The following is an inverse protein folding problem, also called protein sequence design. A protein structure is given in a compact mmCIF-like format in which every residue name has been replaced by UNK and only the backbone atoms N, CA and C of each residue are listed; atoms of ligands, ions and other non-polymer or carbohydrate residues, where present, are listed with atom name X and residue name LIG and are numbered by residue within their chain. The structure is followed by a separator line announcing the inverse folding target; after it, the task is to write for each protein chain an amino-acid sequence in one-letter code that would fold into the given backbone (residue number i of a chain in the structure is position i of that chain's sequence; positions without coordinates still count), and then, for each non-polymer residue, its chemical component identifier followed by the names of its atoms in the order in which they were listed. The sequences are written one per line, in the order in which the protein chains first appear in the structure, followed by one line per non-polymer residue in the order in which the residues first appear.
data_IF_732242903593
#
_entry.id   IF_732242903593
#
_cell.length_a   1.000
_cell.length_b   1.000
_cell.length_c   1.000
_cell.angle_alpha   90.00
_cell.angle_beta   90.00
_cell.angle_gamma   90.00
#
_symmetry.space_group_name_H-M   'P 1'
#
loop_
_entity.id
_entity.type
_entity.pdbx_description
1 polymer ?
#
# COMPACT_ATOMS: atom_id res chain seq x y z
N UNK A 1 -1.66 -4.00 -3.43
CA UNK A 1 -1.81 -4.09 -2.07
C UNK A 1 -2.87 -5.22 -2.30
N UNK A 2 -2.70 -6.45 -1.44
CA UNK A 2 -3.36 -7.64 -1.08
C UNK A 2 -4.06 -8.22 0.21
N UNK A 3 -5.35 -8.63 -0.05
CA UNK A 3 -6.14 -8.11 1.59
C UNK A 3 -7.91 -8.23 0.96
N UNK A 4 -8.45 -8.19 2.19
CA UNK A 4 -9.67 -7.99 1.94
C UNK A 4 -10.16 -6.43 1.96
N UNK A 5 -9.06 -5.45 1.77
CA UNK A 5 -9.14 -4.12 1.56
C UNK A 5 -8.15 -3.91 0.33
N UNK A 6 -7.65 -4.64 -0.11
CA UNK A 6 -6.39 -4.59 -0.91
C UNK A 6 -7.45 -4.68 -2.62
N UNK A 7 -6.84 -4.48 -3.55
CA UNK A 7 -7.11 -4.95 -4.81
C UNK A 7 -7.17 -6.35 -4.90
N UNK A 8 -7.91 -7.14 -5.90
CA UNK A 8 -8.01 -8.57 -6.19
C UNK A 8 -6.63 -8.87 -7.31
N UNK A 9 -6.38 -7.74 -8.10
CA UNK A 9 -5.08 -7.56 -9.24
C UNK A 9 -3.77 -8.30 -7.81
N UNK A 10 -3.49 -7.87 -6.81
CA UNK A 10 -2.36 -8.02 -6.00
C UNK A 10 -2.82 -9.85 -5.78
N UNK A 11 -3.63 -10.18 -5.28
CA UNK A 11 -4.06 -11.38 -5.13
C UNK A 11 -4.11 -12.37 -6.11
N UNK A 12 -4.53 -11.95 -7.34
CA UNK A 12 -4.11 -12.34 -8.46
C UNK A 12 -2.70 -12.90 -8.85
N UNK A 13 -1.80 -11.45 -8.40
CA UNK A 13 -0.34 -11.98 -8.88
C UNK A 13 0.19 -12.63 -7.91
N UNK A 14 -0.19 -12.53 -6.60
CA UNK A 14 0.53 -13.21 -5.95
C UNK A 14 0.21 -15.28 -5.77
N UNK A 15 -1.08 -15.05 -5.90
CA UNK A 15 -1.27 -16.57 -6.23
C UNK A 15 -0.72 -17.61 -7.81
N UNK A 16 -0.34 -16.41 -8.89
CA UNK A 16 -0.03 -16.94 -9.82
C UNK A 16 1.61 -16.43 -9.72
N UNK A 17 2.22 -16.52 -9.09
CA UNK A 17 3.65 -16.47 -8.77
C UNK A 17 4.25 -17.37 -8.98
N UNK A 18 5.12 -17.78 -9.56
CA UNK A 18 6.53 -19.17 -9.23
C UNK A 18 7.29 -19.07 -8.36
N UNK A 19 7.40 -17.62 -7.78
CA UNK A 19 8.25 -17.30 -6.86
C UNK A 19 8.31 -15.98 -6.47
N UNK A 20 7.83 -15.71 -4.63
CA UNK A 20 7.15 -14.63 -4.34
C UNK A 20 8.77 -14.24 -3.30
N UNK A 21 8.99 -13.03 -3.03
CA UNK A 21 10.09 -12.44 -2.38
C UNK A 21 9.50 -12.21 -1.21
N UNK A 22 9.41 -11.85 -0.26
CA UNK A 22 9.46 -11.10 0.91
C UNK A 22 10.30 -10.54 1.14
N UNK A 23 10.24 -8.89 1.52
CA UNK A 23 10.89 -7.70 1.88
C UNK A 23 10.61 -7.35 2.89
N UNK A 24 10.95 -7.35 4.32
CA UNK A 24 10.69 -6.71 5.64
C UNK A 24 9.34 -6.54 5.71
N UNK A 25 8.51 -7.34 5.74
CA UNK A 25 6.94 -7.97 5.71
C UNK A 25 6.70 -8.32 6.98
N UNK A 26 5.59 -8.65 7.47
CA UNK A 26 4.67 -9.28 8.69
C UNK A 26 3.28 -9.19 8.12
N UNK A 27 2.85 -9.52 6.88
CA UNK A 27 2.05 -9.36 6.35
C UNK A 27 1.04 -10.43 6.74
N UNK A 28 -0.23 -10.42 7.62
CA UNK A 28 -0.65 -11.70 9.01
C UNK A 28 -1.34 -12.74 8.26
N UNK A 29 -1.95 -12.74 7.00
CA UNK A 29 -3.21 -13.03 6.34
C UNK A 29 -2.34 -14.07 5.76
N UNK A 30 -2.46 -15.42 6.40
CA UNK A 30 -1.89 -16.78 6.09
C UNK A 30 -2.43 -17.42 4.54
N UNK A 31 -4.17 -17.25 4.20
CA UNK A 31 -4.46 -18.00 3.40
C UNK A 31 -4.31 -17.10 2.09
N UNK A 32 -3.68 -15.95 1.92
CA UNK A 32 -3.52 -15.34 0.68
C UNK A 32 -2.03 -15.07 0.44
N UNK A 33 -1.28 -16.11 0.98
CA UNK A 33 0.28 -16.64 0.33
C UNK A 33 0.13 -17.80 -0.74
N UNK A 34 0.56 -17.82 -1.76
CA UNK A 34 0.82 -18.99 -2.48
C UNK A 34 0.97 -20.45 -2.24
N UNK A 35 0.20 -21.24 -2.29
CA UNK A 35 1.16 -22.75 -1.68
C UNK A 35 2.05 -23.55 -2.90
N UNK A 36 1.90 -22.97 -3.78
CA UNK A 36 2.90 -23.77 -5.16
C UNK A 36 4.13 -22.79 -5.29
N UNK A 37 4.53 -22.18 -4.89
CA UNK A 37 5.51 -21.05 -5.55
C UNK A 37 6.57 -21.16 -3.77
N UNK A 38 7.97 -20.70 -5.14
CA UNK A 38 9.13 -20.79 -4.25
C UNK A 38 8.84 -19.31 -3.33
N UNK A 39 8.95 -19.74 -2.41
CA UNK A 39 8.86 -17.94 -1.27
C UNK A 39 10.54 -18.25 -0.36
N UNK A 40 10.62 -16.61 -0.65
CA UNK A 40 12.10 -15.84 -0.41
C UNK A 40 11.83 -14.56 0.74
N UNK A 41 12.37 -15.18 1.78
CA UNK A 41 12.28 -13.73 2.53
C UNK A 41 13.47 -13.10 3.09
N UNK A 42 13.03 -11.77 2.70
CA UNK A 42 14.33 -11.32 3.82
C UNK A 42 13.58 -10.23 4.27
N UNK A 43 14.40 -10.25 6.25
CA UNK A 43 13.99 -9.52 6.81
C UNK A 43 14.93 -9.06 7.86
N UNK A 44 15.06 -7.63 8.95
CA UNK A 44 16.46 -7.68 9.73
C UNK A 44 15.79 -8.15 11.23
N UNK A 45 14.33 -8.55 11.33
CA UNK A 45 14.51 -9.01 12.57
C UNK A 45 14.11 -10.61 12.23
N UNK A 46 15.10 -12.03 12.93
CA UNK A 46 14.87 -13.39 12.71
C UNK A 46 13.66 -13.86 13.06
N UNK A 47 12.96 -12.88 14.27
CA UNK A 47 11.48 -13.69 14.41
C UNK A 47 10.30 -13.45 13.76
N UNK A 48 10.49 -12.97 12.65
CA UNK A 48 9.84 -12.18 11.53
C UNK A 48 9.36 -13.59 10.46
N UNK A 49 10.69 -14.09 10.62
CA UNK A 49 10.69 -15.15 9.22
C UNK A 49 10.00 -16.32 9.35
N UNK A 50 9.21 -16.81 8.41
CA UNK A 50 8.49 -17.69 8.61
C UNK A 50 7.34 -18.05 8.91
N UNK A 51 6.69 -16.56 10.23
CA UNK A 51 6.12 -16.07 11.37
C UNK A 51 4.20 -16.60 10.15
N UNK A 52 3.97 -16.49 8.70
CA UNK A 52 2.96 -16.24 8.78
C UNK A 52 2.85 -17.20 7.36
N UNK A 53 4.20 -17.46 6.28
CA UNK A 53 3.96 -18.43 5.53
C UNK A 53 5.53 -19.37 5.47
N UNK A 54 5.18 -20.51 4.43
CA UNK A 54 6.25 -21.13 4.18
C UNK A 54 7.39 -20.56 3.80
N UNK A 55 8.73 -20.59 4.03
CA UNK A 55 10.02 -19.98 3.59
C UNK A 55 10.78 -20.72 2.98
N UNK A 56 11.26 -21.27 1.67
CA UNK A 56 12.41 -21.86 1.39
C UNK A 56 13.64 -21.30 1.15
N UNK A 57 13.84 -20.48 1.10
CA UNK A 57 14.98 -19.35 1.30
C UNK A 57 14.87 -18.32 2.35
N UNK A 58 15.96 -18.09 3.49
CA UNK A 58 15.82 -16.95 4.85
C UNK A 58 16.93 -16.17 4.70
N UNK A 59 17.03 -14.70 4.44
CA UNK A 59 18.39 -13.84 4.76
C UNK A 59 18.04 -12.89 5.56
N UNK A 60 18.47 -12.67 7.13
CA UNK A 60 18.66 -11.99 8.10
C UNK A 60 18.93 -10.95 7.82
N UNK A 61 18.48 -9.47 7.46
CA UNK A 61 19.82 -8.37 7.11
C UNK A 61 18.99 -7.31 6.78
N UNK A 62 18.96 -5.96 6.29
CA UNK A 62 18.44 -4.99 6.48
C UNK A 62 18.46 -5.09 4.80
N UNK A 63 17.06 -4.74 4.34
CA UNK A 63 16.58 -4.85 2.94
C UNK A 63 17.44 -3.84 1.70
N UNK A 64 17.86 -2.61 2.25
CA UNK A 64 18.63 -1.72 1.83
C UNK A 64 19.79 -1.98 1.26
N UNK A 65 20.43 -2.52 1.94
CA UNK A 65 21.88 -3.04 2.10
C UNK A 65 21.99 -4.69 1.37
N UNK A 66 20.71 -5.47 1.88
CA UNK A 66 20.69 -6.65 0.85
C UNK A 66 20.57 -6.50 -0.78
N UNK A 67 19.55 -6.22 -1.21
CA UNK A 67 19.80 -5.23 -2.48
C UNK A 67 20.76 -4.77 -3.08
N UNK A 68 21.28 -3.73 -2.84
CA UNK A 68 22.36 -3.31 -3.19
C UNK A 68 23.11 -4.34 -3.51
N UNK A 69 23.85 -5.08 -2.60
CA UNK A 69 24.62 -6.17 -2.60
C UNK A 69 24.52 -6.84 -3.65
N UNK A 70 22.68 -7.46 -3.85
CA UNK A 70 22.51 -8.52 -4.73
C UNK A 70 22.25 -8.01 -6.14
N UNK A 71 21.83 -6.70 -6.27
CA UNK A 71 21.82 -5.96 -7.34
C UNK A 71 22.97 -6.40 -8.48
N UNK A 72 24.31 -6.23 -8.14
CA UNK A 72 24.94 -6.84 -9.52
C UNK A 72 25.32 -8.34 -9.68
N UNK A 73 24.97 -8.89 -9.13
CA UNK A 73 24.68 -10.48 -9.00
C UNK A 73 23.54 -11.30 -10.18
N UNK A 74 22.53 -9.86 -10.50
CA UNK A 74 21.02 -10.27 -10.86
C UNK A 74 21.33 -10.21 -12.40
N UNK A 75 20.71 -10.87 -13.31
CA UNK A 75 20.86 -10.62 -14.43
C UNK A 75 19.28 -10.37 -14.85
N UNK A 76 19.55 -9.18 -15.81
CA UNK A 76 18.16 -8.70 -15.97
C UNK A 76 17.48 -9.17 -16.83
N UNK A 77 15.79 -9.65 -16.48
CA UNK A 77 15.30 -10.75 -17.22
C UNK A 77 14.37 -10.00 -18.33
N UNK A 78 14.49 -10.07 -19.54
CA UNK A 78 13.59 -9.24 -20.77
C UNK A 78 12.10 -9.70 -20.94
N UNK A 79 11.86 -11.42 -20.58
CA UNK A 79 10.39 -11.30 -20.09
C UNK A 79 9.51 -10.99 -19.35
N UNK A 80 8.77 -10.17 -19.83
CA UNK A 80 7.73 -9.40 -18.70
C UNK A 80 6.35 -9.62 -18.67
N UNK A 81 6.15 -11.37 -19.47
CA UNK A 81 4.65 -11.36 -19.26
C UNK A 81 4.01 -11.47 -18.01
N UNK A 82 4.67 -11.88 -17.29
CA UNK A 82 4.15 -11.78 -15.82
C UNK A 82 3.66 -10.56 -15.72
N UNK A 83 4.73 -9.51 -15.37
CA UNK A 83 4.85 -8.41 -15.23
C UNK A 83 3.51 -7.29 -15.54
N UNK A 84 3.55 -7.33 -16.97
CA UNK A 84 2.71 -6.52 -18.10
C UNK A 84 1.22 -7.05 -17.74
N UNK A 85 0.97 -8.39 -17.64
CA UNK A 85 -0.39 -8.98 -17.20
C UNK A 85 -0.94 -8.65 -15.73
N UNK A 86 -0.46 -8.63 -14.50
CA UNK A 86 -0.10 -8.15 -13.13
C UNK A 86 -0.34 -6.69 -13.22
N UNK A 87 0.12 -6.18 -14.37
CA UNK A 87 -0.24 -4.51 -14.33
C UNK A 87 -1.56 -3.87 -14.78
N UNK A 88 -2.11 -4.76 -16.39
CA UNK A 88 -2.96 -5.06 -16.72
C UNK A 88 -4.40 -5.12 -16.03
N UNK A 89 -4.14 -5.86 -15.05
CA UNK A 89 -5.08 -6.46 -13.92
C UNK A 89 -5.23 -5.15 -12.67
N UNK A 90 -4.17 -4.26 -12.46
CA UNK A 90 -4.06 -3.83 -11.57
C UNK A 90 -4.78 -2.40 -12.40
N UNK A 91 -4.95 -2.18 -13.48
CA UNK A 91 -5.21 -1.20 -13.88
C UNK A 91 -6.80 -1.50 -14.27
N UNK A 92 -7.54 -2.27 -14.64
CA UNK A 92 -8.90 -2.86 -14.39
C UNK A 92 -9.64 -2.88 -13.01
N UNK A 93 -8.88 -3.04 -11.87
CA UNK A 93 -9.04 -3.32 -10.85
C UNK A 93 -9.12 -1.79 -9.85
N UNK A 94 -8.51 -0.50 -10.76
CA UNK A 94 -8.38 0.61 -10.25
C UNK A 94 -9.56 0.81 -10.98
N UNK A 95 -10.13 1.32 -11.98
CA UNK A 95 -10.83 1.26 -12.72
C UNK A 95 -12.23 1.44 -11.75
N UNK A 96 -12.58 0.28 -11.61
CA UNK A 96 -13.67 -0.37 -10.93
C UNK A 96 -13.62 -0.03 -9.83
N UNK A 97 -12.95 0.68 -9.13
CA UNK A 97 -12.84 1.53 -8.04
C UNK A 97 -13.09 3.11 -7.77
N UNK A 98 -12.56 3.46 -9.19
CA UNK A 98 -12.66 5.01 -9.86
C UNK A 98 -14.39 5.24 -10.50
N UNK A 99 -14.80 4.22 -10.62
CA UNK A 99 -16.33 4.13 -10.87
C UNK A 99 -17.09 4.13 -10.05
N UNK A 100 -16.77 3.49 -8.69
CA UNK A 100 -17.64 3.70 -7.49
C UNK A 100 -17.33 5.18 -6.77
N UNK A 101 -16.29 5.68 -6.64
CA UNK A 101 -16.30 6.90 -6.15
C UNK A 101 -16.53 8.11 -7.09
N UNK A 102 -17.69 8.10 -7.94
CA UNK A 102 -18.72 9.45 -8.43
C UNK A 102 -19.44 9.96 -7.52
N UNK A 103 -19.48 10.93 -7.22
CA UNK A 103 -21.00 11.92 -6.66
C UNK A 103 -22.48 11.16 -7.61
N UNK A 104 -23.27 10.76 -6.16
CA UNK A 104 -24.21 10.42 -6.29
C UNK A 104 -25.28 11.19 -5.36
N UNK A 105 -26.83 11.42 -6.48
CA UNK A 105 -27.49 12.48 -6.17
C UNK A 105 -28.48 12.37 -4.82
N UNK A 106 -28.29 11.23 -4.24
CA UNK A 106 -28.79 10.59 -3.25
C UNK A 106 -28.09 10.51 -1.63
N UNK A 107 -26.92 10.42 -1.51
CA UNK A 107 -26.04 9.89 -0.65
C UNK A 107 -24.55 10.43 -0.60
N UNK A 108 -23.72 10.94 0.10
CA UNK A 108 -21.53 10.75 -0.13
C UNK A 108 -21.95 9.35 0.11
N UNK A 109 -21.29 8.68 -1.23
CA UNK A 109 -20.22 8.25 -0.95
C UNK A 109 -19.08 8.00 -0.21
N UNK A 110 -18.49 6.78 0.77
CA UNK A 110 -17.40 7.23 1.58
C UNK A 110 -15.61 7.09 1.02
N UNK A 111 -16.28 6.88 -0.19
CA UNK A 111 -14.81 6.89 -1.14
C UNK A 111 -14.89 7.86 -2.04
N UNK A 112 -15.89 8.37 -2.37
CA UNK A 112 -15.91 10.10 -3.07
C UNK A 112 -15.28 10.71 -1.67
N UNK A 113 -15.63 11.04 -0.21
CA UNK A 113 -14.94 11.88 0.49
C UNK A 113 -13.34 11.32 0.69
N UNK A 114 -12.74 9.97 0.45
CA UNK A 114 -11.53 9.69 0.42
C UNK A 114 -10.87 10.14 -0.86
N UNK A 115 -11.59 10.47 -2.25
CA UNK A 115 -11.09 10.76 -3.31
C UNK A 115 -10.70 12.15 -3.22
N UNK A 116 -11.60 12.81 -2.92
CA UNK A 116 -11.66 14.44 -2.50
C UNK A 116 -10.55 15.07 -1.80
N UNK A 117 -10.27 14.08 -0.23
CA UNK A 117 -9.57 14.47 0.39
C UNK A 117 -8.03 14.22 -0.49
N UNK A 118 -7.72 12.76 -1.03
CA UNK A 118 -6.45 13.21 -1.70
C UNK A 118 -5.83 13.77 -2.69
N UNK A 119 -6.96 14.64 -3.64
CA UNK A 119 -6.76 15.37 -4.06
C UNK A 119 -6.54 16.93 -3.63
N UNK A 120 -7.00 17.24 -2.57
CA UNK A 120 -6.64 18.39 -1.78
C UNK A 120 -5.40 18.60 -1.91
N UNK A 121 -4.43 19.36 -2.44
CA UNK A 121 -3.29 20.08 -2.02
C UNK A 121 -3.25 20.22 -0.75
N UNK A 122 -2.09 19.48 -0.48
CA UNK A 122 -1.44 19.30 1.39
C UNK A 122 -1.32 21.14 1.54
N UNK A 123 -0.88 21.94 0.31
CA UNK A 123 -0.48 22.77 0.84
C UNK A 123 -1.93 23.79 1.47
N UNK A 124 -1.87 24.14 2.50
CA UNK A 124 -3.20 24.85 3.21
C UNK A 124 -2.80 26.23 2.25
N UNK A 125 -3.52 26.76 1.47
CA UNK A 125 -3.30 28.36 0.80
C UNK A 125 -3.38 29.03 2.22
N UNK A 126 -2.60 29.41 2.25
CA UNK A 126 -2.48 30.92 3.69
C UNK A 126 -3.83 31.57 3.70
N UNK A 127 -4.74 30.97 4.66
CA UNK A 127 -5.69 31.95 5.07
C UNK A 127 -5.82 32.82 5.27
N UNK A 128 -6.05 34.20 4.82
CA UNK A 128 -5.76 36.16 5.02
C UNK A 128 -6.38 35.93 6.19
N UNK A 129 -5.15 36.32 7.52
CA UNK A 129 -5.40 36.36 8.65
C UNK A 129 -6.48 37.27 9.48
N UNK A 130 -7.70 37.13 8.26
CA UNK A 130 -8.83 38.34 8.27
C UNK A 130 -9.26 37.36 9.12
N UNK A 131 -9.68 36.10 9.31
CA UNK A 131 -11.28 35.05 9.68
C UNK A 131 -10.30 34.66 11.26
N UNK A 132 -9.05 34.75 12.07
CA UNK A 132 -9.24 34.81 13.30
C UNK A 132 -9.65 35.76 14.08
N UNK A 133 -10.66 36.40 14.22
CA UNK A 133 -11.21 37.96 15.03
C UNK A 133 -11.45 37.19 16.05
N UNK A 134 -11.20 36.77 17.28
CA UNK A 134 -11.75 36.72 18.48
C UNK A 134 -12.18 37.95 18.80
N UNK A 135 -13.47 38.02 19.87
CA UNK A 135 -13.46 39.39 19.94
C UNK A 135 -12.96 39.14 21.86
N UNK A 136 -12.26 39.85 21.44
CA UNK A 136 -11.30 40.45 22.63
C UNK A 136 -12.47 41.27 23.98
N UNK A 137 -12.98 41.00 24.90
CA UNK A 137 -12.99 41.25 25.93
C UNK A 137 -14.43 42.09 26.42
N UNK A 138 -15.22 42.60 27.33
CA UNK A 138 -14.33 43.22 28.58
C UNK A 138 -14.25 41.69 30.05
N UNK A 139 -13.44 41.81 30.69
CA UNK A 139 -13.15 41.15 31.72
C UNK A 139 -14.10 41.72 32.84
N UNK A 140 -15.30 41.31 33.66
CA UNK A 140 -15.62 41.83 34.70
C UNK A 140 -15.24 40.41 36.03
N UNK A 141 -14.21 41.49 36.57
CA UNK A 141 -13.93 40.91 38.23
C UNK A 141 -14.74 42.24 38.97
N UNK A 142 -15.30 41.81 39.84
CA UNK A 142 -16.04 42.33 41.23
C UNK A 142 -16.93 41.80 42.06
N UNK A 143 -16.73 41.70 43.33
CA UNK A 143 -17.33 40.91 44.38
C UNK A 143 -17.89 39.12 44.27
#
# INVERSE_FOLDING_TARGET
MTGLIGFSSGFHTMMNADTLVLLGTQFPYRAFYPTDAKIIQIDINPGSIGAHSKVDMALVGDIKSTLSALMPHLEEKTDRKFLDKALEHYRDARKGLDDLAKPSDKTIHPQYLRSASATMPTTMPSLPATWVRRPSGPRAICR
#
